data_IF_795171212338
#
_entry.id   IF_795171212338
#
_cell.length_a   1.000
_cell.length_b   1.000
_cell.length_c   1.000
_cell.angle_alpha   90.00
_cell.angle_beta   90.00
_cell.angle_gamma   90.00
#
_symmetry.space_group_name_H-M   'P 1'
#
loop_
_entity.id
_entity.type
_entity.pdbx_description
1 polymer ?
#
# COMPACT_ATOMS: atom_id res chain seq x y z
N UNK A 1 -44.78 85.87 -0.55
CA UNK A 1 -43.54 85.83 -0.11
C UNK A 1 -42.62 84.69 0.08
N UNK A 2 -42.00 84.43 -1.10
CA UNK A 2 -40.94 82.85 -1.48
C UNK A 2 -39.89 82.94 -0.80
N UNK A 3 -39.61 82.38 0.24
CA UNK A 3 -38.51 81.63 0.20
C UNK A 3 -37.83 80.39 1.00
N UNK A 4 -37.23 79.65 -0.39
CA UNK A 4 -36.21 78.66 0.31
C UNK A 4 -36.11 77.92 1.24
N UNK A 5 -36.22 76.71 0.50
CA UNK A 5 -35.83 75.08 1.73
C UNK A 5 -34.87 74.81 1.36
N UNK A 6 -33.83 74.85 2.01
CA UNK A 6 -32.22 73.95 2.29
C UNK A 6 -32.45 72.61 2.15
N UNK A 7 -31.83 72.07 1.34
CA UNK A 7 -31.68 71.13 0.67
C UNK A 7 -30.25 69.89 1.77
N UNK A 8 -30.65 69.28 2.37
CA UNK A 8 -29.75 68.17 3.18
C UNK A 8 -29.31 67.42 2.45
N UNK A 9 -28.31 66.89 1.00
CA UNK A 9 -28.22 65.70 0.91
C UNK A 9 -27.49 64.62 2.09
N UNK A 10 -28.34 63.85 2.60
CA UNK A 10 -27.79 62.76 2.92
C UNK A 10 -27.06 61.79 1.74
N UNK A 11 -25.99 61.45 1.71
CA UNK A 11 -25.06 60.56 0.72
C UNK A 11 -25.41 59.35 1.54
N UNK A 12 -26.00 58.55 0.88
CA UNK A 12 -25.74 56.90 1.46
C UNK A 12 -24.59 56.59 0.56
N UNK A 13 -23.91 56.23 1.45
CA UNK A 13 -22.38 55.72 0.92
C UNK A 13 -22.40 54.20 0.96
N UNK A 14 -22.78 54.01 -0.38
CA UNK A 14 -23.09 51.92 -0.61
C UNK A 14 -21.74 51.79 -0.69
N UNK A 15 -21.22 51.00 0.09
CA UNK A 15 -20.35 50.04 0.10
C UNK A 15 -20.25 48.84 -0.09
N UNK A 16 -19.86 48.93 -1.55
CA UNK A 16 -19.71 47.68 -1.99
C UNK A 16 -18.51 47.04 -1.93
N UNK A 17 -18.80 46.31 -0.73
CA UNK A 17 -17.81 44.86 -0.42
C UNK A 17 -17.75 44.13 -1.38
N UNK A 18 -16.53 44.01 -2.62
CA UNK A 18 -16.88 42.77 -2.92
C UNK A 18 -16.25 41.31 -2.51
N UNK A 19 -17.62 40.44 -1.95
CA UNK A 19 -17.73 39.55 -1.47
C UNK A 19 -16.89 38.51 -2.65
N UNK A 20 -15.52 38.66 -2.62
CA UNK A 20 -14.31 37.45 -2.58
C UNK A 20 -15.38 35.74 -2.63
N UNK A 21 -15.97 35.60 -3.46
CA UNK A 21 -16.83 34.30 -3.56
C UNK A 21 -15.58 33.69 -4.25
N UNK A 22 -14.42 33.16 -2.99
CA UNK A 22 -12.96 32.58 -3.57
C UNK A 22 -14.31 31.08 -3.46
N UNK A 23 -14.83 30.49 -4.77
CA UNK A 23 -14.69 29.02 -4.98
C UNK A 23 -13.47 28.45 -4.06
N UNK A 24 -13.61 28.11 -3.19
CA UNK A 24 -13.00 26.90 -2.58
C UNK A 24 -12.60 25.80 -3.83
N UNK A 25 -12.30 25.75 -4.99
CA UNK A 25 -12.43 24.58 -5.68
C UNK A 25 -11.12 23.54 -4.59
N UNK A 26 -11.31 23.41 -3.77
CA UNK A 26 -11.16 21.59 -3.37
C UNK A 26 -11.45 20.63 -4.63
N UNK A 27 -10.05 20.81 -5.38
CA UNK A 27 -10.54 19.31 -6.26
C UNK A 27 -10.60 18.14 -5.50
N UNK A 28 -11.98 18.15 -5.74
CA UNK A 28 -12.24 16.43 -5.02
C UNK A 28 -11.28 15.66 -5.66
N UNK A 29 -11.06 14.55 -4.95
CA UNK A 29 -9.75 13.62 -5.43
C UNK A 29 -10.63 12.71 -6.37
N UNK A 30 -10.28 12.47 -7.31
CA UNK A 30 -11.01 11.93 -8.57
C UNK A 30 -10.54 10.36 -7.64
N UNK A 31 -11.57 9.62 -7.49
CA UNK A 31 -11.24 8.26 -7.50
C UNK A 31 -11.44 7.07 -8.54
N UNK A 32 -10.74 5.96 -8.94
CA UNK A 32 -11.39 5.02 -9.97
C UNK A 32 -12.82 4.72 -9.74
N UNK A 33 -13.55 4.49 -10.56
CA UNK A 33 -14.32 4.10 -10.65
C UNK A 33 -14.95 2.98 -10.39
N UNK A 34 -15.91 2.49 -9.62
CA UNK A 34 -16.05 0.52 -9.34
C UNK A 34 -16.76 0.18 -9.38
N UNK A 35 -16.89 -1.09 -9.45
CA UNK A 35 -18.52 -1.90 -9.12
C UNK A 35 -18.35 -2.53 -7.97
N UNK A 36 -19.54 -2.97 -6.66
CA UNK A 36 -19.11 -3.32 -5.59
C UNK A 36 -20.08 -4.30 -5.36
N UNK A 37 -20.11 -5.54 -4.95
CA UNK A 37 -20.64 -6.89 -4.70
C UNK A 37 -20.73 -6.99 -3.21
N UNK A 38 -21.90 -7.47 -2.77
CA UNK A 38 -21.99 -8.27 -1.09
C UNK A 38 -20.91 -9.08 -0.91
N UNK A 39 -20.65 -9.65 -2.00
CA UNK A 39 -19.72 -10.84 -1.74
C UNK A 39 -18.50 -10.98 -2.91
N UNK A 40 -17.46 -11.91 -2.68
CA UNK A 40 -16.85 -11.99 -4.37
C UNK A 40 -17.25 -13.65 -4.46
N UNK A 41 -17.54 -14.15 -3.41
CA UNK A 41 -18.23 -15.72 -3.89
C UNK A 41 -19.38 -15.74 -3.01
N UNK A 42 -20.49 -16.82 -4.02
CA UNK A 42 -21.32 -17.42 -3.96
C UNK A 42 -21.49 -18.75 -3.93
N UNK A 43 -22.18 -19.62 -2.88
CA UNK A 43 -22.55 -21.03 -2.58
C UNK A 43 -23.88 -20.75 -3.35
N UNK A 44 -23.85 -22.00 -4.37
CA UNK A 44 -25.41 -22.28 -4.55
C UNK A 44 -25.75 -23.46 -4.83
N UNK A 45 -26.77 -24.28 -4.27
CA UNK A 45 -27.27 -25.82 -4.47
C UNK A 45 -27.62 -25.54 -6.28
N UNK A 46 -27.61 -26.93 -6.58
CA UNK A 46 -27.92 -26.52 -8.10
C UNK A 46 -29.70 -26.77 -8.01
N UNK A 47 -29.83 -25.95 -9.10
CA UNK A 47 -31.37 -25.47 -9.65
C UNK A 47 -31.63 -23.67 -8.82
N UNK A 48 -30.67 -24.00 -7.70
CA UNK A 48 -30.80 -22.42 -6.76
C UNK A 48 -30.60 -21.13 -7.51
N UNK A 49 -31.36 -20.06 -7.53
CA UNK A 49 -31.53 -19.20 -7.80
C UNK A 49 -31.14 -17.90 -7.17
N UNK A 50 -30.42 -16.47 -7.65
CA UNK A 50 -30.07 -15.66 -6.69
C UNK A 50 -30.17 -14.34 -7.61
N UNK A 51 -30.85 -13.23 -7.28
CA UNK A 51 -30.82 -12.08 -7.80
C UNK A 51 -29.42 -11.34 -7.65
N UNK A 52 -28.53 -10.73 -8.58
CA UNK A 52 -27.32 -9.86 -7.93
C UNK A 52 -28.14 -8.45 -7.89
N UNK A 53 -27.69 -7.40 -6.88
CA UNK A 53 -27.71 -6.38 -6.74
C UNK A 53 -26.53 -5.59 -6.68
N UNK A 54 -25.58 -5.59 -7.94
CA UNK A 54 -23.86 -5.09 -7.76
C UNK A 54 -24.41 -3.43 -7.68
N UNK A 55 -23.68 -2.65 -7.07
CA UNK A 55 -23.43 -0.85 -6.80
C UNK A 55 -21.98 -0.36 -7.63
N UNK A 56 -22.48 0.83 -8.40
CA UNK A 56 -21.79 1.50 -8.84
C UNK A 56 -21.42 2.71 -8.49
N UNK A 57 -19.99 3.07 -8.26
CA UNK A 57 -19.50 4.57 -7.94
C UNK A 57 -18.55 4.87 -8.92
N UNK A 58 -18.86 6.20 -9.21
CA UNK A 58 -18.70 6.94 -10.17
C UNK A 58 -16.92 7.33 -9.64
N UNK A 59 -16.28 8.15 -10.63
CA UNK A 59 -15.29 8.72 -10.37
C UNK A 59 -14.83 9.91 -9.22
N UNK A 60 -16.14 10.17 -8.60
CA UNK A 60 -16.22 11.13 -7.58
C UNK A 60 -16.49 9.89 -6.41
N UNK A 61 -16.59 9.25 -6.36
CA UNK A 61 -16.85 8.07 -5.21
C UNK A 61 -18.29 8.10 -4.98
N UNK A 62 -18.93 8.87 -5.77
CA UNK A 62 -20.87 8.86 -5.25
C UNK A 62 -21.59 7.60 -6.39
N UNK A 63 -22.17 6.55 -5.28
CA UNK A 63 -23.22 6.00 -5.80
C UNK A 63 -24.01 6.11 -6.69
N UNK A 64 -23.88 5.94 -8.37
CA UNK A 64 -24.99 5.74 -9.35
C UNK A 64 -25.94 4.72 -10.12
N UNK A 65 -26.98 4.91 -10.20
CA UNK A 65 -27.95 3.92 -10.72
C UNK A 65 -27.85 3.71 -11.96
N UNK A 66 -26.73 2.68 -12.55
CA UNK A 66 -26.67 1.91 -13.90
C UNK A 66 -27.16 0.79 -14.09
N UNK A 67 -27.28 0.67 -15.54
CA UNK A 67 -27.59 -0.97 -15.90
C UNK A 67 -26.24 -1.60 -16.36
N UNK A 68 -26.38 -2.83 -15.68
CA UNK A 68 -24.75 -3.56 -15.85
C UNK A 68 -25.33 -4.56 -16.81
N UNK A 69 -23.80 -4.88 -18.11
CA UNK A 69 -24.14 -6.46 -18.29
C UNK A 69 -23.02 -6.89 -17.83
N UNK A 70 -24.35 -8.14 -17.77
CA UNK A 70 -23.91 -9.40 -17.48
C UNK A 70 -23.59 -10.75 -17.88
N UNK A 71 -22.25 -11.57 -18.13
CA UNK A 71 -21.93 -12.49 -18.73
C UNK A 71 -21.58 -13.57 -17.79
N UNK A 72 -22.31 -15.12 -18.01
CA UNK A 72 -21.03 -15.94 -17.25
C UNK A 72 -20.00 -16.62 -18.04
N UNK A 73 -19.29 -16.68 -17.87
CA UNK A 73 -18.21 -17.55 -18.21
C UNK A 73 -18.09 -19.06 -18.36
N UNK A 74 -19.28 -19.78 -17.97
CA UNK A 74 -19.79 -21.06 -18.69
C UNK A 74 -21.29 -21.43 -18.36
N UNK A 75 -21.97 -20.82 -18.88
CA UNK A 75 -23.56 -21.07 -19.03
C UNK A 75 -24.19 -22.45 -18.54
N UNK A 76 -23.73 -23.40 -18.91
CA UNK A 76 -24.16 -24.21 -18.40
C UNK A 76 -23.68 -24.68 -17.39
N UNK A 77 -22.92 -24.30 -16.56
CA UNK A 77 -22.78 -24.34 -14.85
C UNK A 77 -23.35 -23.50 -14.51
N UNK A 78 -23.57 -22.06 -14.53
CA UNK A 78 -24.10 -20.98 -13.61
C UNK A 78 -24.36 -20.04 -15.21
N UNK A 79 -26.04 -19.60 -14.87
CA UNK A 79 -26.23 -18.90 -16.39
C UNK A 79 -26.34 -17.33 -15.38
N UNK A 80 -26.80 -16.66 -15.75
CA UNK A 80 -26.87 -15.37 -15.85
C UNK A 80 -27.80 -14.69 -16.64
N UNK A 81 -28.98 -13.79 -16.50
CA UNK A 81 -29.86 -12.85 -17.92
C UNK A 81 -29.92 -11.86 -17.69
N UNK A 82 -30.23 -11.31 -18.63
CA UNK A 82 -30.12 -9.62 -18.64
C UNK A 82 -30.68 -8.76 -17.46
N UNK A 83 -31.32 -9.27 -16.48
CA UNK A 83 -31.89 -8.93 -15.37
C UNK A 83 -30.93 -9.27 -13.88
N UNK A 84 -29.97 -9.38 -14.43
CA UNK A 84 -28.87 -10.64 -13.23
C UNK A 84 -29.35 -11.42 -12.62
N UNK A 85 -30.10 -12.15 -12.83
CA UNK A 85 -30.92 -13.23 -11.95
C UNK A 85 -29.74 -14.67 -12.53
N UNK A 86 -28.98 -14.71 -11.32
CA UNK A 86 -28.04 -15.93 -11.72
C UNK A 86 -29.03 -17.29 -11.60
N UNK A 87 -28.72 -18.52 -12.19
CA UNK A 87 -29.11 -19.56 -11.97
C UNK A 87 -27.78 -20.83 -11.87
N UNK A 88 -27.89 -21.75 -10.77
CA UNK A 88 -27.04 -22.86 -10.79
C UNK A 88 -27.20 -23.99 -11.31
N UNK A 89 -26.83 -24.95 -12.79
CA UNK A 89 -27.05 -25.54 -13.02
C UNK A 89 -26.77 -26.85 -13.02
N UNK A 90 -25.14 -26.99 -13.25
CA UNK A 90 -24.36 -28.02 -12.30
C UNK A 90 -23.13 -28.23 -11.90
N UNK A 91 -22.87 -29.22 -10.80
CA UNK A 91 -21.96 -28.83 -10.09
C UNK A 91 -20.32 -28.14 -11.00
N UNK A 92 -19.58 -27.53 -10.02
CA UNK A 92 -18.23 -26.78 -9.94
C UNK A 92 -18.12 -25.59 -9.45
N UNK A 93 -17.05 -25.02 -9.88
CA UNK A 93 -16.85 -22.88 -10.48
C UNK A 93 -16.94 -22.29 -11.70
N UNK A 94 -17.46 -21.62 -11.29
CA UNK A 94 -18.48 -20.59 -12.63
C UNK A 94 -17.67 -19.47 -12.05
N UNK A 95 -17.84 -18.24 -12.92
CA UNK A 95 -17.72 -16.91 -12.73
C UNK A 95 -18.51 -16.15 -13.61
N UNK A 96 -19.37 -15.38 -12.88
CA UNK A 96 -20.09 -14.15 -13.80
C UNK A 96 -19.14 -12.41 -13.92
N UNK A 97 -19.26 -12.00 -15.21
CA UNK A 97 -18.68 -10.87 -14.58
C UNK A 97 -19.69 -9.94 -15.13
N UNK A 98 -19.90 -8.58 -14.70
CA UNK A 98 -20.72 -7.38 -14.30
C UNK A 98 -19.83 -6.12 -15.35
N UNK A 99 -20.17 -5.66 -15.75
CA UNK A 99 -19.71 -4.51 -16.61
C UNK A 99 -20.74 -3.44 -16.71
N UNK A 100 -19.89 -2.50 -16.21
CA UNK A 100 -20.67 -1.06 -16.84
C UNK A 100 -19.52 -0.64 -17.54
N UNK A 101 -19.92 -0.62 -18.75
CA UNK A 101 -19.70 0.14 -19.66
C UNK A 101 -17.90 -0.47 -20.11
N UNK A 102 -16.67 0.24 -20.23
CA UNK A 102 -15.33 0.30 -20.30
C UNK A 102 -15.10 0.67 -19.28
N UNK A 103 -15.69 1.68 -17.98
CA UNK A 103 -15.57 2.19 -17.16
C UNK A 103 -15.14 1.18 -15.68
N UNK A 104 -16.29 0.47 -15.85
CA UNK A 104 -15.95 -0.87 -14.46
C UNK A 104 -16.42 -2.09 -15.00
N UNK A 105 -15.23 -2.95 -14.13
CA UNK A 105 -15.43 -4.38 -14.48
C UNK A 105 -15.82 -5.72 -12.75
N UNK A 106 -16.38 -6.05 -12.98
CA UNK A 106 -15.72 -6.97 -11.60
C UNK A 106 -16.33 -8.44 -11.85
N UNK A 107 -15.76 -9.63 -11.60
CA UNK A 107 -15.78 -11.12 -11.73
C UNK A 107 -16.37 -11.18 -10.54
N UNK A 108 -17.69 -12.19 -10.41
CA UNK A 108 -18.22 -12.70 -9.19
C UNK A 108 -18.02 -14.56 -9.44
N UNK A 109 -17.71 -15.35 -8.06
CA UNK A 109 -17.25 -16.25 -8.27
C UNK A 109 -18.06 -16.84 -7.63
N UNK A 110 -18.82 -18.08 -8.28
CA UNK A 110 -20.60 -18.76 -8.01
C UNK A 110 -19.36 -20.35 -8.10
N UNK A 111 -19.86 -20.70 -6.62
CA UNK A 111 -19.60 -22.25 -6.84
C UNK A 111 -21.05 -22.93 -6.79
N UNK A 112 -21.03 -24.15 -7.51
CA UNK A 112 -22.17 -24.59 -7.21
C UNK A 112 -21.88 -26.22 -7.04
N UNK A 113 -22.68 -26.62 -5.77
CA UNK A 113 -22.88 -27.96 -5.13
C UNK A 113 -24.11 -28.71 -5.31
N UNK A 114 -23.91 -30.08 -5.27
CA UNK A 114 -25.23 -30.96 -5.15
C UNK A 114 -25.21 -31.16 -3.55
N UNK A 115 -24.80 -31.31 -2.50
CA UNK A 115 -24.89 -31.57 -1.11
C UNK A 115 -24.94 -30.08 -0.69
N UNK A 116 -25.63 -29.77 0.04
CA UNK A 116 -25.58 -28.15 0.55
C UNK A 116 -24.38 -28.56 2.25
N UNK A 117 -23.85 -29.51 2.49
CA UNK A 117 -22.71 -29.89 3.30
C UNK A 117 -21.54 -29.61 2.48
N UNK A 118 -21.05 -29.66 1.07
CA UNK A 118 -20.10 -30.02 0.50
C UNK A 118 -19.68 -28.34 0.72
N UNK A 119 -18.12 -28.23 0.13
CA UNK A 119 -17.03 -26.74 0.51
C UNK A 119 -18.22 -25.85 -0.65
N UNK A 120 -18.48 -24.59 -0.13
CA UNK A 120 -19.14 -23.54 -1.12
C UNK A 120 -18.37 -22.92 -1.23
N UNK A 121 -17.78 -21.89 0.35
CA UNK A 121 -17.16 -20.85 0.18
C UNK A 121 -15.65 -21.00 0.74
N UNK A 122 -14.71 -20.42 0.28
CA UNK A 122 -13.53 -20.34 0.79
C UNK A 122 -13.19 -18.89 1.06
N UNK A 123 -12.69 -18.68 2.52
CA UNK A 123 -12.65 -17.42 2.43
C UNK A 123 -11.21 -16.73 3.14
N UNK A 124 -9.87 -16.20 2.73
CA UNK A 124 -8.47 -15.99 3.12
C UNK A 124 -8.69 -14.42 3.80
N UNK A 125 -7.86 -14.67 4.92
CA UNK A 125 -7.47 -13.30 5.27
C UNK A 125 -5.74 -13.49 5.62
N UNK A 126 -5.33 -12.46 6.15
CA UNK A 126 -3.84 -11.71 6.87
C UNK A 126 -4.30 -10.71 7.53
N UNK A 127 -3.44 -10.55 8.69
CA UNK A 127 -3.36 -9.79 9.76
C UNK A 127 -2.53 -8.45 9.25
N UNK A 128 -1.65 -8.93 8.66
CA UNK A 128 -0.43 -8.20 8.29
C UNK A 128 -0.58 -8.79 6.37
N UNK A 129 -0.59 -7.10 5.57
CA UNK A 129 -0.55 -7.68 3.88
C UNK A 129 1.12 -6.42 3.46
N UNK A 130 1.06 -5.50 4.32
CA UNK A 130 2.56 -4.89 3.58
C UNK A 130 3.75 -5.65 4.85
N UNK A 131 4.58 -5.82 4.04
CA UNK A 131 5.66 -6.79 4.35
C UNK A 131 6.99 -6.37 4.01
N UNK A 132 8.01 -6.46 4.27
CA UNK A 132 9.73 -6.06 4.11
C UNK A 132 10.09 -7.26 3.61
N UNK A 133 10.75 -7.43 3.22
CA UNK A 133 12.07 -8.42 2.04
C UNK A 133 12.10 -9.15 3.53
N UNK A 134 11.95 -10.91 3.58
CA UNK A 134 12.20 -11.82 4.59
C UNK A 134 11.61 -11.71 5.75
N UNK A 135 10.42 -10.87 5.90
CA UNK A 135 9.03 -10.67 6.80
C UNK A 135 8.06 -12.05 6.37
N UNK A 136 7.60 -12.21 7.08
CA UNK A 136 6.20 -13.42 7.49
C UNK A 136 5.15 -12.55 7.86
N UNK A 137 4.18 -13.22 7.08
CA UNK A 137 2.80 -13.33 7.94
C UNK A 137 2.32 -14.71 7.36
N UNK A 138 1.17 -15.07 8.10
CA UNK A 138 0.38 -16.19 8.09
C UNK A 138 -1.16 -16.32 7.75
N UNK A 139 -1.07 -17.22 6.77
CA UNK A 139 -3.14 -17.07 6.39
C UNK A 139 -3.82 -17.45 7.15
N UNK A 140 -4.64 -16.96 7.37
CA UNK A 140 -5.94 -17.23 7.84
C UNK A 140 -6.74 -17.88 6.52
N UNK A 141 -7.61 -19.00 7.31
CA UNK A 141 -8.77 -19.46 6.07
C UNK A 141 -9.75 -19.88 7.29
N UNK A 142 -11.04 -19.68 6.24
CA UNK A 142 -12.40 -19.93 6.59
C UNK A 142 -12.86 -20.89 5.48
N UNK A 143 -13.62 -22.22 5.59
CA UNK A 143 -14.09 -23.21 4.31
C UNK A 143 -15.00 -23.26 5.24
N UNK A 144 -16.34 -22.83 4.30
CA UNK A 144 -18.15 -23.29 5.07
C UNK A 144 -18.63 -23.64 3.86
N UNK A 145 -19.91 -24.24 4.14
CA UNK A 145 -20.70 -24.95 3.39
C UNK A 145 -22.53 -24.06 3.30
N UNK A 146 -23.32 -24.57 2.45
CA UNK A 146 -23.98 -23.38 2.14
C UNK A 146 -24.44 -22.79 3.32
N UNK A 147 -24.40 -23.34 4.63
CA UNK A 147 -25.56 -22.69 5.87
C UNK A 147 -24.87 -22.02 6.62
N UNK A 148 -23.18 -21.82 6.07
CA UNK A 148 -22.11 -20.87 6.98
C UNK A 148 -21.60 -21.77 7.78
N UNK A 149 -21.54 -23.03 7.94
CA UNK A 149 -21.33 -23.67 8.96
C UNK A 149 -19.68 -24.10 8.25
N UNK A 150 -18.42 -23.45 9.49
CA UNK A 150 -17.12 -23.93 9.54
C UNK A 150 -16.88 -25.81 8.80
N UNK A 151 -16.07 -26.01 7.80
CA UNK A 151 -15.57 -27.42 7.57
C UNK A 151 -14.30 -27.60 8.05
N UNK A 152 -13.57 -28.52 9.02
CA UNK A 152 -12.70 -28.68 9.08
C UNK A 152 -11.80 -30.05 8.15
N UNK A 153 -10.90 -30.36 8.22
CA UNK A 153 -10.03 -31.72 7.87
C UNK A 153 -9.76 -31.33 6.22
N UNK A 154 -9.70 -30.48 6.16
CA UNK A 154 -9.88 -30.47 4.37
C UNK A 154 -8.36 -30.14 4.11
N UNK A 155 -8.23 -30.96 2.66
CA UNK A 155 -6.78 -30.75 2.11
C UNK A 155 -6.32 -28.86 1.24
N UNK A 156 -5.73 -28.57 1.86
CA UNK A 156 -5.51 -26.80 1.30
C UNK A 156 -4.76 -26.39 0.12
N UNK A 157 -4.61 -26.08 -0.62
CA UNK A 157 -3.79 -26.01 -1.74
C UNK A 157 -3.23 -24.58 -2.19
N UNK A 158 -2.40 -23.70 -1.54
CA UNK A 158 -2.21 -22.81 -1.12
C UNK A 158 -0.98 -22.44 -2.94
N UNK A 159 -1.32 -20.93 -3.42
CA UNK A 159 -0.36 -20.80 -3.97
C UNK A 159 -0.54 -18.96 -4.12
N UNK A 160 0.68 -18.39 -5.11
CA UNK A 160 0.97 -17.20 -5.21
C UNK A 160 0.81 -17.33 -6.65
N UNK A 161 0.59 -15.77 -6.83
CA UNK A 161 0.26 -15.44 -8.71
C UNK A 161 1.82 -15.11 -9.38
N UNK A 162 2.65 -14.88 -8.38
CA UNK A 162 3.80 -14.39 -8.37
C UNK A 162 4.55 -14.52 -6.85
N UNK A 163 5.67 -16.22 -7.63
CA UNK A 163 6.33 -16.00 -6.40
C UNK A 163 7.47 -15.76 -6.05
N UNK A 164 7.92 -14.89 -7.34
CA UNK A 164 9.25 -13.88 -7.44
C UNK A 164 8.79 -12.65 -6.18
N UNK A 165 7.73 -12.23 -5.86
CA UNK A 165 7.62 -11.08 -5.10
C UNK A 165 6.83 -12.01 -3.54
N UNK A 166 6.61 -12.56 -3.33
CA UNK A 166 5.90 -13.44 -2.42
C UNK A 166 5.78 -14.79 -2.67
N UNK A 167 6.29 -16.10 -1.48
CA UNK A 167 6.01 -17.12 -1.50
C UNK A 167 4.99 -17.56 -0.52
N UNK A 168 4.59 -18.58 -0.56
CA UNK A 168 3.50 -19.30 0.31
C UNK A 168 3.56 -20.76 0.65
N UNK A 169 3.99 -20.89 1.85
CA UNK A 169 4.02 -23.02 2.03
C UNK A 169 2.44 -23.60 2.36
N UNK A 170 2.84 -24.69 2.02
CA UNK A 170 1.89 -26.28 2.60
C UNK A 170 0.65 -25.40 3.73
N UNK A 171 1.14 -24.84 4.51
CA UNK A 171 0.83 -24.09 5.52
C UNK A 171 -0.05 -22.72 5.88
N UNK A 172 0.23 -21.93 5.05
CA UNK A 172 -0.36 -20.78 4.76
C UNK A 172 0.86 -19.50 5.15
N UNK A 173 2.12 -20.32 5.81
CA UNK A 173 3.07 -19.00 5.77
C UNK A 173 3.37 -18.15 4.38
N UNK A 174 3.43 -16.88 4.50
CA UNK A 174 3.87 -16.70 3.33
C UNK A 174 5.32 -16.01 3.69
N UNK A 175 6.28 -15.74 2.97
CA UNK A 175 7.28 -15.10 2.83
C UNK A 175 7.66 -14.02 1.82
N UNK A 176 7.83 -12.77 2.10
CA UNK A 176 7.85 -11.75 1.48
C UNK A 176 9.74 -11.86 0.47
N UNK A 177 9.69 -11.74 -0.92
CA UNK A 177 10.70 -12.02 -1.56
C UNK A 177 11.25 -10.40 -1.83
N UNK A 178 10.63 -10.09 -2.92
CA UNK A 178 10.93 -8.74 -3.53
C UNK A 178 9.99 -7.69 -3.37
N UNK A 179 10.12 -6.57 -3.78
CA UNK A 179 9.27 -5.19 -4.03
C UNK A 179 8.67 -5.91 -5.37
N UNK A 180 7.11 -4.91 -5.02
CA UNK A 180 5.84 -5.68 -5.99
C UNK A 180 4.86 -6.24 -4.96
N UNK A 181 3.49 -6.05 -5.49
CA UNK A 181 2.53 -6.92 -5.01
C UNK A 181 2.05 -8.03 -5.98
N UNK A 182 1.29 -8.83 -4.88
CA UNK A 182 1.04 -10.27 -5.74
C UNK A 182 0.02 -10.60 -4.94
N UNK A 183 -1.05 -11.83 -5.70
CA UNK A 183 -2.45 -11.87 -4.56
C UNK A 183 -2.16 -13.57 -4.20
N UNK A 184 -2.14 -13.83 -3.30
CA UNK A 184 -2.42 -14.93 -2.78
C UNK A 184 -3.72 -15.94 -2.74
N UNK A 185 -3.45 -17.07 -2.68
CA UNK A 185 -5.05 -17.84 -2.96
C UNK A 185 -5.05 -18.71 -2.12
N UNK A 186 -5.73 -19.35 -1.77
CA UNK A 186 -6.27 -20.96 -1.64
C UNK A 186 -7.07 -21.74 -2.51
N UNK A 187 -7.01 -22.97 -2.89
CA UNK A 187 -8.08 -24.00 -3.16
C UNK A 187 -8.23 -25.11 -2.20
N UNK A 188 -9.80 -25.46 -2.07
CA UNK A 188 -9.92 -26.70 -1.45
C UNK A 188 -10.90 -26.86 -2.06
N UNK A 189 -11.15 -28.61 -2.49
CA UNK A 189 -12.42 -29.28 -3.26
C UNK A 189 -12.70 -28.93 -4.43
N UNK A 190 -11.68 -27.79 -5.17
CA UNK A 190 -11.92 -27.08 -6.80
C UNK A 190 -12.48 -25.83 -6.77
N UNK A 191 -12.76 -25.31 -4.95
CA UNK A 191 -13.02 -23.75 -4.91
C UNK A 191 -11.81 -23.01 -4.66
N UNK A 192 -11.90 -22.04 -5.26
CA UNK A 192 -11.15 -21.21 -4.95
C UNK A 192 -11.32 -19.34 -3.93
N UNK A 193 -10.32 -19.41 -3.07
CA UNK A 193 -10.60 -18.43 -2.15
C UNK A 193 -10.25 -16.88 -2.94
N UNK A 194 -11.21 -16.46 -2.13
CA UNK A 194 -11.00 -14.36 -2.66
C UNK A 194 -9.44 -14.14 -2.45
N UNK A 195 -9.09 -13.51 -3.36
CA UNK A 195 -6.83 -13.21 -3.50
C UNK A 195 -7.10 -12.04 -1.68
N UNK A 196 -5.97 -12.44 -1.46
CA UNK A 196 -5.40 -11.55 -0.80
C UNK A 196 -4.21 -10.97 -1.10
N UNK A 197 -4.20 -9.68 -1.19
CA UNK A 197 -2.99 -9.19 -1.60
C UNK A 197 -1.36 -8.59 -0.86
N UNK A 198 -0.70 -9.40 -1.12
CA UNK A 198 0.53 -8.98 -0.70
C UNK A 198 1.31 -7.46 -1.07
N UNK A 199 1.69 -6.97 -0.48
CA UNK A 199 2.23 -5.72 -0.79
C UNK A 199 3.69 -5.67 0.14
N UNK A 200 4.94 -5.81 -0.47
CA UNK A 200 6.09 -5.85 -0.43
C UNK A 200 7.04 -4.68 -0.66
N UNK A 201 7.24 -3.95 0.43
CA UNK A 201 7.65 -2.79 0.40
C UNK A 201 9.10 -2.67 0.49
N UNK A 202 9.85 -1.59 0.29
CA UNK A 202 11.30 -1.13 0.46
C UNK A 202 11.31 -0.65 1.93
N UNK A 203 11.71 -0.75 2.96
CA UNK A 203 12.06 -0.42 4.01
C UNK A 203 12.55 1.26 3.84
N UNK A 204 12.82 2.38 4.07
CA UNK A 204 13.61 3.13 3.86
C UNK A 204 13.80 4.42 5.13
N UNK A 205 14.73 4.49 5.76
CA UNK A 205 14.93 5.44 6.45
C UNK A 205 15.34 6.98 5.69
N UNK A 206 14.98 8.40 6.10
CA UNK A 206 15.43 9.22 5.49
C UNK A 206 15.78 10.25 6.93
N UNK A 207 16.82 11.33 6.79
CA UNK A 207 17.03 12.00 7.98
C UNK A 207 17.63 13.47 7.29
N UNK A 208 17.06 14.72 7.64
CA UNK A 208 17.77 15.81 6.96
C UNK A 208 19.06 16.68 7.84
N UNK A 209 20.68 16.53 7.41
CA UNK A 209 21.94 17.22 7.88
C UNK A 209 21.02 18.24 8.37
N UNK A 210 21.89 18.03 10.17
CA UNK A 210 21.60 19.44 10.66
C UNK A 210 23.37 19.70 11.11
N UNK A 211 24.37 20.75 10.72
CA UNK A 211 25.36 21.35 10.70
C UNK A 211 25.71 20.98 12.78
N UNK A 212 26.62 20.70 13.21
CA UNK A 212 27.79 20.87 14.77
C UNK A 212 28.78 21.52 14.49
N UNK A 213 29.13 21.68 15.66
CA UNK A 213 30.16 22.40 16.46
C UNK A 213 30.89 23.60 14.96
N UNK A 214 29.92 24.20 14.86
CA UNK A 214 29.93 25.43 13.51
C UNK A 214 30.80 25.35 12.34
N UNK A 215 30.78 23.45 11.91
CA UNK A 215 30.83 23.02 10.88
C UNK A 215 29.63 23.07 9.97
N UNK A 216 29.65 22.95 8.44
CA UNK A 216 28.84 22.55 7.48
C UNK A 216 28.20 21.09 7.44
N UNK A 217 27.01 21.20 7.19
CA UNK A 217 26.21 19.94 6.93
C UNK A 217 25.15 19.97 6.57
N UNK A 218 24.67 19.99 5.10
CA UNK A 218 23.42 20.14 4.50
C UNK A 218 23.06 19.06 3.63
N UNK A 219 21.90 18.89 3.31
CA UNK A 219 20.96 17.61 2.35
C UNK A 219 20.46 16.90 3.44
N UNK A 220 20.35 15.47 2.37
CA UNK A 220 19.48 14.39 2.81
C UNK A 220 20.38 13.31 3.10
N UNK A 221 20.52 12.16 4.19
CA UNK A 221 20.75 11.02 3.73
C UNK A 221 19.36 10.20 3.84
N UNK A 222 19.69 8.91 2.87
CA UNK A 222 18.53 7.84 2.65
C UNK A 222 19.22 6.77 3.66
N UNK A 223 19.00 5.67 4.33
CA UNK A 223 19.02 4.54 4.22
C UNK A 223 18.03 3.32 3.89
N UNK A 224 18.09 2.62 2.99
CA UNK A 224 17.18 1.52 1.79
C UNK A 224 17.63 0.55 2.06
N UNK A 225 16.86 -0.59 2.30
CA UNK A 225 17.12 -2.42 2.07
C UNK A 225 16.29 -2.26 1.29
N UNK A 226 17.22 -2.56 -0.07
CA UNK A 226 17.17 -2.93 -1.25
C UNK A 226 18.03 -4.30 -1.76
N UNK A 227 17.53 -5.04 -2.28
CA UNK A 227 17.56 -6.72 -2.52
C UNK A 227 18.69 -7.08 -1.82
N UNK A 228 18.55 -7.49 -0.17
CA UNK A 228 19.17 -7.82 0.81
C UNK A 228 20.06 -7.10 1.15
N UNK A 229 20.38 -5.88 0.38
CA UNK A 229 21.46 -5.08 0.61
C UNK A 229 21.03 -3.80 1.63
N UNK A 230 22.00 -2.88 2.22
CA UNK A 230 21.98 -2.30 3.23
C UNK A 230 22.70 -0.49 2.50
N UNK A 231 21.61 -0.29 1.58
CA UNK A 231 22.60 0.91 0.79
C UNK A 231 22.22 2.40 1.36
N UNK A 232 22.93 3.23 1.97
CA UNK A 232 23.25 4.62 2.16
C UNK A 232 23.68 5.13 0.94
N UNK A 233 22.78 6.42 1.05
CA UNK A 233 22.68 7.80 0.07
C UNK A 233 22.91 8.68 0.82
N UNK A 234 24.03 9.74 0.32
CA UNK A 234 23.44 10.83 0.06
C UNK A 234 23.18 11.51 -0.80
N UNK A 235 22.17 12.94 0.01
CA UNK A 235 21.40 13.57 -1.82
C UNK A 235 22.20 14.29 -2.50
N UNK A 236 21.61 14.69 -3.72
CA UNK A 236 22.30 15.55 -4.74
C UNK A 236 23.23 16.78 -4.42
N UNK A 237 22.42 17.35 -3.48
CA UNK A 237 23.20 19.01 -2.76
C UNK A 237 23.65 18.50 -1.25
N UNK A 238 24.02 16.92 -0.99
CA UNK A 238 24.76 17.07 0.03
C UNK A 238 25.78 17.91 0.11
N UNK A 239 26.42 18.71 1.37
CA UNK A 239 27.38 19.52 1.40
C UNK A 239 28.24 19.63 2.72
N UNK A 240 29.23 19.58 2.51
CA UNK A 240 29.54 19.72 4.71
C UNK A 240 31.13 20.26 4.50
N UNK A 241 31.51 20.67 5.32
CA UNK A 241 33.12 20.93 6.02
C UNK A 241 34.01 19.66 6.05
N UNK A 242 34.89 20.29 4.89
CA UNK A 242 36.08 19.07 4.73
C UNK A 242 37.40 19.12 6.14
N UNK A 243 37.78 17.93 6.49
CA UNK A 243 39.40 18.20 6.90
C UNK A 243 39.69 16.50 6.28
N UNK A 244 41.39 16.43 6.15
CA UNK A 244 41.61 14.97 5.66
C UNK A 244 41.41 14.39 6.91
N UNK A 245 40.62 13.44 6.21
CA UNK A 245 40.23 12.16 7.52
C UNK A 245 38.40 12.78 7.88
N UNK A 246 37.42 13.20 7.13
CA UNK A 246 36.15 13.35 7.28
C UNK A 246 35.54 11.93 6.59
N UNK A 247 34.53 11.37 7.43
CA UNK A 247 34.14 10.51 6.94
C UNK A 247 32.75 10.17 7.59
N UNK A 248 32.03 8.99 6.90
CA UNK A 248 30.66 8.98 7.17
C UNK A 248 30.53 8.02 8.13
N UNK A 249 29.72 7.79 8.53
CA UNK A 249 29.68 6.84 9.96
C UNK A 249 28.07 6.72 10.16
N UNK A 250 27.48 5.56 10.55
CA UNK A 250 25.87 4.73 11.72
C UNK A 250 26.60 5.26 12.65
N UNK A 251 25.90 5.79 13.94
CA UNK A 251 25.65 5.83 14.94
C UNK A 251 24.68 6.08 15.68
N UNK A 252 24.39 5.58 17.41
CA UNK A 252 23.28 5.79 17.88
C UNK A 252 23.49 7.07 19.32
N UNK A 253 24.87 7.94 18.79
CA UNK A 253 24.67 9.30 19.72
C UNK A 253 25.69 10.27 18.42
N UNK A 254 25.40 11.52 19.12
CA UNK A 254 26.05 12.66 18.21
C UNK A 254 27.06 12.91 18.51
N UNK A 255 27.50 12.75 19.82
CA UNK A 255 28.80 12.72 20.97
C UNK A 255 30.22 12.60 20.41
N UNK A 256 31.22 12.76 19.76
CA UNK A 256 32.06 11.98 18.88
C UNK A 256 33.09 11.45 19.72
N UNK A 257 33.23 11.30 21.10
CA UNK A 257 34.01 10.48 22.15
C UNK A 257 33.17 9.28 22.03
N UNK A 258 31.60 9.33 22.16
CA UNK A 258 30.81 7.68 21.51
C UNK A 258 30.83 7.15 20.35
N UNK A 259 30.75 8.64 19.27
CA UNK A 259 31.13 7.77 17.75
C UNK A 259 32.71 7.09 17.87
N UNK A 260 33.70 7.39 18.13
CA UNK A 260 34.94 7.06 18.35
C UNK A 260 35.08 5.58 18.67
N UNK A 261 34.47 5.18 20.07
CA UNK A 261 34.27 4.34 20.91
C UNK A 261 33.18 3.25 20.08
N UNK A 262 32.00 3.67 19.63
CA UNK A 262 30.84 2.27 19.14
C UNK A 262 30.31 2.84 17.75
N UNK A 263 30.96 4.24 17.40
CA UNK A 263 30.51 4.18 15.88
C UNK A 263 30.70 3.25 14.62
N UNK A 264 29.96 2.95 13.69
CA UNK A 264 30.16 2.22 12.53
C UNK A 264 30.70 3.01 11.79
N UNK A 265 32.04 3.32 10.95
CA UNK A 265 33.07 3.70 10.34
C UNK A 265 32.33 3.16 8.52
N UNK A 266 31.69 3.79 7.73
CA UNK A 266 31.11 3.58 6.76
C UNK A 266 31.94 3.54 5.28
N UNK A 267 32.71 5.30 5.41
CA UNK A 267 33.75 5.78 4.72
C UNK A 267 34.09 6.59 4.62
N UNK A 268 35.13 7.31 4.30
CA UNK A 268 35.91 8.59 4.05
C UNK A 268 35.52 8.91 3.02
N UNK A 269 35.27 10.11 2.53
CA UNK A 269 34.47 11.51 1.91
C UNK A 269 35.50 12.38 1.67
N UNK A 270 35.43 12.91 0.58
CA UNK A 270 36.52 13.87 -0.06
C UNK A 270 35.77 14.86 -1.15
N UNK A 271 34.70 14.90 -1.01
CA UNK A 271 33.93 15.67 -2.32
C UNK A 271 32.61 15.72 -1.51
N UNK A 272 31.83 17.38 -1.99
CA UNK A 272 30.31 17.20 -2.17
C UNK A 272 29.22 16.43 -2.71
N UNK A 273 28.09 16.51 -2.67
CA UNK A 273 27.57 15.94 -4.00
C UNK A 273 27.43 14.44 -3.31
N UNK A 274 26.38 14.00 -4.33
CA UNK A 274 25.71 12.92 -4.14
C UNK A 274 26.96 11.51 -3.84
N UNK A 275 26.46 10.78 -2.73
CA UNK A 275 27.11 9.50 -2.51
C UNK A 275 26.05 7.99 -2.17
N UNK A 276 26.94 7.00 -2.28
CA UNK A 276 26.55 6.24 -2.42
C UNK A 276 27.31 5.17 -1.84
N UNK A 277 26.65 4.00 -0.74
CA UNK A 277 27.46 3.20 -0.11
C UNK A 277 27.03 1.60 -0.30
N UNK A 278 27.32 0.30 -0.29
CA UNK A 278 26.82 -0.62 -0.05
C UNK A 278 27.36 -1.32 1.59
N UNK A 279 26.59 -0.76 2.45
CA UNK A 279 26.79 -1.27 3.86
C UNK A 279 27.19 -2.59 4.13
N UNK A 280 26.16 -3.36 3.53
CA UNK A 280 25.83 -4.85 3.50
C UNK A 280 27.28 -5.58 2.74
N UNK A 281 28.08 -4.88 1.89
CA UNK A 281 29.13 -5.41 1.45
C UNK A 281 30.68 -5.58 2.37
N UNK A 282 30.64 -4.59 3.40
CA UNK A 282 31.38 -4.88 4.88
C UNK A 282 31.22 -5.33 6.00
N UNK A 283 29.58 -4.78 6.00
CA UNK A 283 28.89 -5.16 7.11
C UNK A 283 27.87 -6.43 7.08
N UNK A 284 27.82 -7.16 6.50
CA UNK A 284 26.42 -7.70 6.37
C UNK A 284 25.37 -8.01 7.72
N UNK A 285 25.82 -7.79 8.76
CA UNK A 285 25.13 -8.39 10.08
C UNK A 285 24.39 -7.16 10.50
N UNK A 286 23.99 -6.20 9.93
CA UNK A 286 23.63 -4.57 10.41
C UNK A 286 22.60 -4.23 9.84
N UNK A 287 21.69 -4.30 10.71
CA UNK A 287 19.78 -3.65 9.57
C UNK A 287 19.96 -2.30 10.25
N UNK A 288 18.97 -1.97 8.62
CA UNK A 288 18.34 -0.61 8.96
C UNK A 288 17.82 -0.23 10.16
N UNK A 289 17.47 -0.72 11.09
CA UNK A 289 17.03 -0.07 12.80
C UNK A 289 18.42 -0.23 13.13
N UNK A 290 19.68 -0.51 13.36
CA UNK A 290 20.52 -0.88 14.17
C UNK A 290 21.15 0.59 14.66
N UNK A 291 21.28 1.84 13.93
CA UNK A 291 21.49 3.15 14.12
C UNK A 291 20.19 4.18 13.60
N UNK A 292 20.54 5.33 14.52
CA UNK A 292 19.46 6.12 14.85
C UNK A 292 20.20 7.07 13.94
N UNK A 293 21.23 7.36 13.83
CA UNK A 293 22.26 8.49 13.04
C UNK A 293 22.82 8.56 11.85
N UNK A 294 23.05 8.95 10.48
CA UNK A 294 24.32 8.81 9.52
C UNK A 294 24.75 10.28 10.21
N UNK A 295 26.39 10.50 10.24
CA UNK A 295 27.24 11.64 10.95
C UNK A 295 28.35 11.61 10.14
N UNK A 296 28.30 13.00 9.67
CA UNK A 296 29.45 13.14 9.15
C UNK A 296 30.88 13.60 10.27
N UNK A 297 31.77 13.32 10.47
CA UNK A 297 32.28 13.12 11.33
C UNK A 297 34.24 13.03 10.97
N UNK A 298 34.84 13.98 11.54
CA UNK A 298 36.18 14.40 11.18
C UNK A 298 37.32 13.53 12.65
N UNK A 299 37.63 12.29 11.97
CA UNK A 299 37.73 11.02 12.63
C UNK A 299 39.48 11.68 13.49
N UNK A 300 39.98 12.33 12.74
CA UNK A 300 41.60 12.76 13.96
C UNK A 300 41.37 13.64 14.86
N UNK A 301 40.43 14.93 14.41
CA UNK A 301 39.41 15.75 15.80
C UNK A 301 39.02 15.15 16.44
N UNK A 302 37.91 14.41 16.40
CA UNK A 302 37.09 13.64 16.92
C UNK A 302 35.86 14.66 16.76
N UNK A 303 35.36 15.26 16.32
CA UNK A 303 34.47 16.21 16.05
C UNK A 303 33.14 15.67 15.10
N UNK A 304 31.89 16.06 15.44
CA UNK A 304 30.90 15.78 14.78
C UNK A 304 30.69 17.01 13.77
N UNK A 305 30.92 17.43 12.58
CA UNK A 305 30.55 17.91 11.40
C UNK A 305 28.79 18.41 11.44
N UNK A 306 28.19 17.22 11.02
CA UNK A 306 26.71 17.05 10.88
C UNK A 306 26.38 15.58 11.32
N UNK A 307 24.82 15.93 11.64
CA UNK A 307 24.24 14.23 11.48
C UNK A 307 23.09 14.51 11.13
N UNK A 308 22.36 13.40 10.34
CA UNK A 308 20.80 13.34 9.96
C UNK A 308 20.31 12.25 11.26
N UNK A 309 19.32 12.88 11.70
CA UNK A 309 18.48 11.52 12.32
C UNK A 309 17.37 10.66 11.47
N UNK A 310 17.76 9.15 11.55
CA UNK A 310 17.16 8.66 10.17
C UNK A 310 15.68 8.15 10.84
N UNK A 311 14.56 8.31 9.89
CA UNK A 311 13.32 8.08 10.25
C UNK A 311 12.60 7.60 9.33
N UNK A 312 11.58 6.77 9.85
CA UNK A 312 10.80 6.41 8.42
C UNK A 312 9.68 7.55 7.79
#
# INVERSE_FOLDING_TARGET
MSRIRNFGYAGWLLILVPSCIGTDFQDDPAVDPKIELESEQIGLKIEEQIQLSPRYFNEFGQEEQVFFNYSSSNPNLVSVNSAGLVTAKSPGTGFVQIRFGEKAMKSLQINVVSDPNEVAVVKVSAEKRTLFPGQKTQMEISIQNLSGQNLSGKTIQWFSENETIATVDQNGLVTAMKFGKTDIHAKVSGVKSNPVTVSVAVQQLSGIFVPAGGYRAKGMAFLNQENEKLILRLSQDFETSFALGTFVYLANSTNGQEIRASGLEIAEIRANGPHTFDITAKHPEVQITDYKYVIIFCKPAGVTFGFAEMKN
#
